data_IF_556988260967
#
_entry.id   IF_556988260967
#
_cell.length_a   1.000
_cell.length_b   1.000
_cell.length_c   1.000
_cell.angle_alpha   90.00
_cell.angle_beta   90.00
_cell.angle_gamma   90.00
#
_symmetry.space_group_name_H-M   'P 1'
#
loop_
_entity.id
_entity.type
_entity.pdbx_description
1 polymer ?
#
# COMPACT_ATOMS: atom_id res chain seq x y z
N UNK A 1 -74.85 5.04 26.27
CA UNK A 1 -74.13 6.14 26.31
C UNK A 1 -74.12 6.94 27.49
N UNK A 2 -72.98 6.85 28.58
CA UNK A 2 -71.55 6.79 27.99
C UNK A 2 -70.79 6.28 28.81
N UNK A 3 -69.42 5.43 28.26
CA UNK A 3 -68.24 5.56 28.97
C UNK A 3 -66.71 5.20 27.94
N UNK A 4 -66.55 7.14 28.35
CA UNK A 4 -65.07 6.89 28.27
C UNK A 4 -63.76 6.50 29.07
N UNK A 5 -63.34 5.59 28.48
CA UNK A 5 -61.82 5.20 29.37
C UNK A 5 -60.72 5.09 28.36
N UNK A 6 -60.25 6.05 27.40
CA UNK A 6 -59.18 5.87 26.76
C UNK A 6 -58.08 5.37 27.66
N UNK A 7 -57.24 3.95 27.77
CA UNK A 7 -56.45 3.91 27.96
C UNK A 7 -55.13 4.28 27.13
N UNK A 8 -54.68 5.32 28.07
CA UNK A 8 -53.32 5.73 27.04
C UNK A 8 -52.42 4.91 26.98
N UNK A 9 -51.97 4.68 26.02
CA UNK A 9 -50.57 4.29 25.10
C UNK A 9 -49.82 5.21 25.45
N UNK A 10 -48.73 4.36 26.86
CA UNK A 10 -47.58 5.80 27.21
C UNK A 10 -46.87 5.71 25.68
N UNK A 11 -46.28 6.76 25.40
CA UNK A 11 -45.37 6.98 24.18
C UNK A 11 -44.54 7.00 25.51
N UNK A 12 -43.75 5.80 25.59
CA UNK A 12 -42.35 5.69 25.89
C UNK A 12 -41.20 6.27 24.74
N UNK A 13 -40.46 7.38 25.54
CA UNK A 13 -39.73 8.25 24.72
C UNK A 13 -38.18 7.17 23.91
N UNK A 14 -38.24 7.24 22.53
CA UNK A 14 -37.00 6.30 21.87
C UNK A 14 -36.00 7.14 21.88
N UNK A 15 -35.68 7.08 23.60
CA UNK A 15 -33.85 7.67 23.97
C UNK A 15 -32.63 6.91 23.71
N UNK A 16 -33.31 5.13 23.93
CA UNK A 16 -32.00 3.89 23.96
C UNK A 16 -31.71 3.74 23.12
N UNK A 17 -32.26 4.08 21.41
CA UNK A 17 -31.93 3.90 20.04
C UNK A 17 -30.99 5.04 19.59
N UNK A 18 -30.98 6.20 19.64
CA UNK A 18 -29.74 6.79 19.52
C UNK A 18 -28.35 7.01 20.05
N UNK A 19 -28.60 6.36 21.51
CA UNK A 19 -27.14 5.93 21.93
C UNK A 19 -26.88 4.67 21.21
N UNK A 20 -27.11 3.85 20.94
CA UNK A 20 -26.75 2.82 20.28
C UNK A 20 -26.26 2.83 18.75
N UNK A 21 -26.56 3.52 18.16
CA UNK A 21 -26.33 5.10 16.80
C UNK A 21 -25.08 5.23 17.30
N UNK A 22 -24.82 5.81 18.10
CA UNK A 22 -23.55 6.39 18.16
C UNK A 22 -22.73 5.96 18.93
N UNK A 23 -23.01 4.76 19.77
CA UNK A 23 -21.64 3.54 19.56
C UNK A 23 -21.29 3.14 18.93
N UNK A 24 -22.22 2.24 17.59
CA UNK A 24 -21.86 1.74 16.28
C UNK A 24 -20.87 2.48 15.47
N UNK A 25 -21.66 4.09 15.52
CA UNK A 25 -20.92 4.79 14.51
C UNK A 25 -19.55 5.11 15.23
N UNK A 26 -19.13 5.20 16.08
CA UNK A 26 -17.89 5.30 17.28
C UNK A 26 -17.05 4.21 16.97
N UNK A 27 -17.71 2.68 16.43
CA UNK A 27 -17.12 1.87 16.94
C UNK A 27 -16.45 1.13 15.01
N UNK A 28 -17.45 1.53 14.41
CA UNK A 28 -17.25 1.95 12.66
C UNK A 28 -16.01 2.76 12.61
N UNK A 29 -15.43 3.99 13.35
CA UNK A 29 -15.11 5.00 12.98
C UNK A 29 -13.23 4.70 13.94
N UNK A 30 -13.69 3.94 14.57
CA UNK A 30 -12.39 3.65 15.37
C UNK A 30 -11.85 2.14 14.44
N UNK A 31 -12.62 1.35 13.73
CA UNK A 31 -12.16 0.51 13.28
C UNK A 31 -11.60 1.03 11.52
N UNK A 32 -12.23 2.31 11.02
CA UNK A 32 -11.51 2.86 9.74
C UNK A 32 -10.35 3.49 10.54
N UNK A 33 -10.13 3.75 11.34
CA UNK A 33 -8.96 4.93 11.43
C UNK A 33 -7.59 3.86 11.84
N UNK A 34 -8.19 2.43 12.80
CA UNK A 34 -6.99 1.56 12.73
C UNK A 34 -6.71 0.99 11.27
N UNK A 35 -7.74 1.15 10.18
CA UNK A 35 -7.36 0.15 8.96
C UNK A 35 -6.74 1.55 7.82
N UNK A 36 -7.33 2.30 8.07
CA UNK A 36 -6.29 3.87 7.58
C UNK A 36 -4.93 3.92 8.20
N UNK A 37 -4.72 3.84 9.47
CA UNK A 37 -3.12 3.73 9.95
C UNK A 37 -2.64 2.76 9.60
N UNK A 38 -2.91 1.14 9.61
CA UNK A 38 -2.28 0.17 8.89
C UNK A 38 -1.79 0.25 7.62
N UNK A 39 -2.34 1.17 6.87
CA UNK A 39 -2.61 1.05 5.31
C UNK A 39 -1.45 2.05 4.72
N UNK A 40 -1.55 3.39 5.55
CA UNK A 40 -0.35 4.09 5.60
C UNK A 40 1.05 3.68 6.23
N UNK A 41 1.00 2.51 7.14
CA UNK A 41 2.55 2.02 7.30
C UNK A 41 2.66 1.13 6.32
N UNK A 42 1.69 0.48 5.79
CA UNK A 42 2.06 -0.09 4.63
C UNK A 42 2.68 0.34 3.15
N UNK A 43 2.77 1.45 2.76
CA UNK A 43 2.52 2.74 1.87
C UNK A 43 3.69 2.57 2.10
N UNK A 44 4.59 3.43 3.45
CA UNK A 44 5.85 3.83 3.80
C UNK A 44 6.34 2.66 3.80
N UNK A 45 6.09 1.64 4.18
CA UNK A 45 7.10 0.32 3.86
C UNK A 45 7.51 -0.13 2.59
N UNK A 46 6.33 0.13 2.00
CA UNK A 46 6.67 -0.24 0.15
C UNK A 46 7.27 0.74 -0.21
N UNK A 47 7.59 2.08 -0.16
CA UNK A 47 7.87 3.04 -0.74
C UNK A 47 9.44 3.47 0.53
N UNK A 48 10.06 2.26 0.81
CA UNK A 48 11.27 2.19 1.86
C UNK A 48 11.22 3.44 2.46
N UNK A 49 10.73 3.99 2.72
CA UNK A 49 10.08 5.20 3.70
C UNK A 49 9.72 5.19 5.33
N UNK A 50 9.85 3.68 5.74
CA UNK A 50 8.97 3.64 7.17
C UNK A 50 9.09 5.05 8.33
N UNK A 51 10.20 5.50 7.82
CA UNK A 51 10.71 6.71 8.89
C UNK A 51 9.08 8.11 8.85
N UNK A 52 8.72 7.84 7.96
CA UNK A 52 8.00 9.23 7.63
C UNK A 52 6.40 8.43 8.04
N UNK A 53 5.74 7.15 8.46
CA UNK A 53 4.73 6.63 8.92
C UNK A 53 4.14 7.69 9.98
N UNK A 54 4.94 7.81 10.94
CA UNK A 54 4.45 8.68 11.98
C UNK A 54 4.05 10.31 11.35
N UNK A 55 5.18 10.85 10.93
CA UNK A 55 4.50 12.10 10.57
C UNK A 55 3.11 12.11 9.76
N UNK A 56 2.95 11.25 8.69
CA UNK A 56 1.94 11.15 8.18
C UNK A 56 0.19 10.66 9.13
N UNK A 57 0.51 10.23 9.98
CA UNK A 57 -0.48 9.80 11.15
C UNK A 57 -0.44 11.20 11.83
N UNK A 58 0.43 11.87 12.74
CA UNK A 58 0.40 13.24 12.92
C UNK A 58 -0.11 14.00 12.67
N UNK A 59 0.11 14.20 11.37
CA UNK A 59 -0.60 14.93 10.67
C UNK A 59 -2.11 14.65 9.59
N UNK A 60 -2.71 13.62 10.35
CA UNK A 60 -3.79 13.48 10.15
C UNK A 60 -3.83 12.86 8.08
N UNK A 61 -2.49 12.77 8.29
CA UNK A 61 -2.91 12.88 6.63
C UNK A 61 -3.90 11.33 5.72
N UNK A 62 -4.47 11.55 4.68
CA UNK A 62 -5.49 10.20 4.47
C UNK A 62 -4.60 9.77 2.95
N UNK A 63 -4.97 8.34 3.10
CA UNK A 63 -4.48 7.02 2.53
C UNK A 63 -3.93 7.53 1.30
N UNK A 64 -5.04 8.22 0.69
CA UNK A 64 -4.79 9.18 -0.67
C UNK A 64 -3.69 9.69 -0.91
N UNK A 65 -3.88 10.78 0.30
CA UNK A 65 -2.68 11.98 0.09
C UNK A 65 -1.34 11.13 0.34
N UNK A 66 -1.29 10.06 0.98
CA UNK A 66 0.14 9.68 1.15
C UNK A 66 0.67 8.60 0.12
N UNK A 67 -0.39 7.87 -0.21
CA UNK A 67 0.12 7.55 -2.15
C UNK A 67 0.23 8.47 -2.72
N UNK A 68 0.16 9.52 -2.92
CA UNK A 68 0.24 10.26 -3.61
C UNK A 68 1.79 11.10 -3.66
N UNK A 69 2.05 11.35 -2.43
CA UNK A 69 3.47 12.37 -1.84
C UNK A 69 4.17 11.29 -1.60
N UNK A 70 4.37 10.05 -1.94
CA UNK A 70 5.35 8.75 -1.74
C UNK A 70 5.80 8.38 -3.47
N UNK A 71 4.17 8.38 -4.47
CA UNK A 71 4.65 8.08 -5.37
C UNK A 71 5.77 9.82 -6.48
N UNK A 72 4.94 10.89 -5.79
CA UNK A 72 6.11 12.00 -6.76
C UNK A 72 7.70 12.03 -5.85
N UNK A 73 7.52 11.57 -4.28
CA UNK A 73 9.18 11.33 -4.28
C UNK A 73 10.03 10.14 -5.07
N UNK A 74 9.38 9.35 -5.74
CA UNK A 74 9.81 7.95 -6.37
C UNK A 74 9.94 8.17 -7.34
N UNK A 75 9.29 9.58 -8.21
CA UNK A 75 9.39 9.84 -9.49
C UNK A 75 10.61 10.40 -9.93
N UNK A 76 11.24 11.33 -8.70
CA UNK A 76 12.43 11.93 -8.82
C UNK A 76 13.38 10.65 -8.06
N UNK A 77 13.61 9.48 -7.93
CA UNK A 77 14.60 8.53 -7.49
C UNK A 77 14.95 7.87 -9.17
N UNK A 78 16.37 7.55 -8.72
CA UNK A 78 17.02 7.28 -10.01
C UNK A 78 16.35 5.90 -11.11
N UNK A 79 16.99 6.85 -12.49
CA UNK A 79 16.28 5.77 -13.53
C UNK A 79 16.83 4.60 -13.40
N UNK A 80 16.24 3.42 -13.69
CA UNK A 80 16.99 2.37 -13.70
C UNK A 80 17.44 2.23 -15.18
N UNK A 81 19.09 2.53 -15.18
CA UNK A 81 19.52 2.83 -16.99
C UNK A 81 19.89 1.21 -16.90
N UNK A 82 18.26 0.48 -17.95
CA UNK A 82 18.96 -0.86 -18.50
C UNK A 82 20.12 -0.96 -19.50
N UNK A 83 21.30 -1.41 -19.24
CA UNK A 83 22.77 -0.93 -20.46
C UNK A 83 22.85 -2.41 -20.34
N UNK A 84 21.84 -2.87 -21.72
CA UNK A 84 22.37 -3.83 -22.22
C UNK A 84 23.11 -3.26 -23.45
N UNK A 85 24.06 -3.21 -23.61
CA UNK A 85 24.96 -2.71 -24.39
C UNK A 85 24.97 -3.32 -25.68
N UNK A 86 24.49 -2.24 -26.88
CA UNK A 86 24.09 -3.22 -28.34
C UNK A 86 25.10 -4.30 -28.51
N UNK A 87 25.96 -3.80 -28.48
CA UNK A 87 27.40 -4.90 -28.48
C UNK A 87 27.55 -6.29 -27.72
N UNK A 88 26.72 -6.04 -26.56
CA UNK A 88 26.83 -7.80 -26.23
C UNK A 88 26.44 -8.91 -26.81
N UNK A 89 25.44 -8.49 -27.85
CA UNK A 89 25.05 -10.01 -28.09
C UNK A 89 26.45 -10.53 -29.39
N UNK A 90 27.30 -9.05 -30.13
CA UNK A 90 28.05 -9.68 -31.05
C UNK A 90 29.33 -9.96 -30.45
N UNK A 91 29.52 -9.72 -29.05
CA UNK A 91 30.66 -10.75 -28.44
C UNK A 91 30.41 -11.77 -27.80
N UNK A 92 29.17 -12.26 -28.04
CA UNK A 92 28.59 -13.40 -27.26
C UNK A 92 28.17 -14.39 -28.81
N UNK A 93 28.08 -13.80 -30.05
CA UNK A 93 28.09 -14.61 -31.35
C UNK A 93 29.47 -15.08 -32.04
N UNK A 94 30.55 -14.37 -31.91
CA UNK A 94 32.33 -14.68 -31.78
C UNK A 94 32.50 -15.73 -30.76
N UNK A 95 32.66 -17.27 -31.56
CA UNK A 95 32.88 -18.35 -30.93
C UNK A 95 34.44 -18.29 -30.26
N UNK A 96 35.30 -17.45 -31.14
CA UNK A 96 36.53 -16.99 -30.53
C UNK A 96 36.54 -16.26 -28.96
N UNK A 97 35.55 -15.56 -29.11
CA UNK A 97 35.14 -14.85 -27.69
C UNK A 97 34.45 -15.56 -26.75
N UNK A 98 33.74 -16.60 -27.32
CA UNK A 98 32.92 -17.61 -26.26
C UNK A 98 33.97 -17.99 -25.08
N UNK A 99 33.74 -17.56 -23.88
CA UNK A 99 34.62 -18.20 -22.75
C UNK A 99 34.33 -19.76 -22.42
N UNK A 100 33.10 -20.21 -23.09
CA UNK A 100 33.13 -22.07 -22.86
C UNK A 100 34.21 -22.41 -23.89
N UNK A 101 33.53 -21.90 -25.47
CA UNK A 101 34.85 -22.41 -26.43
C UNK A 101 36.37 -22.44 -26.01
N UNK A 102 36.66 -21.51 -25.59
CA UNK A 102 38.04 -21.16 -24.87
C UNK A 102 38.38 -22.31 -24.09
N UNK A 103 37.66 -22.69 -23.14
CA UNK A 103 37.92 -23.90 -21.84
C UNK A 103 37.58 -24.96 -22.78
N UNK A 104 36.98 -25.19 -23.66
CA UNK A 104 37.43 -26.59 -24.62
C UNK A 104 38.15 -26.49 -25.31
N UNK A 105 38.53 -25.70 -25.84
CA UNK A 105 40.23 -25.89 -26.55
C UNK A 105 41.40 -26.46 -25.70
N UNK A 106 40.92 -25.31 -24.50
CA UNK A 106 42.10 -25.27 -23.52
C UNK A 106 42.12 -26.99 -22.96
N UNK A 107 41.12 -27.81 -23.19
CA UNK A 107 40.86 -29.03 -22.57
C UNK A 107 41.31 -30.17 -23.41
N UNK A 108 41.30 -29.41 -25.19
CA UNK A 108 41.32 -30.68 -26.03
C UNK A 108 42.94 -30.37 -26.97
N UNK A 109 43.37 -29.36 -26.33
CA UNK A 109 44.92 -29.43 -27.08
C UNK A 109 45.08 -28.91 -28.62
N UNK A 110 43.81 -28.46 -29.05
CA UNK A 110 43.43 -27.99 -30.56
C UNK A 110 43.42 -26.28 -30.55
N UNK A 111 45.32 -26.41 -30.21
CA UNK A 111 45.58 -24.98 -30.97
C UNK A 111 45.72 -24.92 -32.03
#
# INVERSE_FOLDING_TARGET
KPDHTGGNAAAQPQDHSVGNDVAAAVDAAVTQVRADAVAIAELCQLAGQPGLTLSFLSEGASVAQVRKTLLAGRAQGTEISSMIHPDAAATAASPEQNPLMKAVKKLTGKD
#
